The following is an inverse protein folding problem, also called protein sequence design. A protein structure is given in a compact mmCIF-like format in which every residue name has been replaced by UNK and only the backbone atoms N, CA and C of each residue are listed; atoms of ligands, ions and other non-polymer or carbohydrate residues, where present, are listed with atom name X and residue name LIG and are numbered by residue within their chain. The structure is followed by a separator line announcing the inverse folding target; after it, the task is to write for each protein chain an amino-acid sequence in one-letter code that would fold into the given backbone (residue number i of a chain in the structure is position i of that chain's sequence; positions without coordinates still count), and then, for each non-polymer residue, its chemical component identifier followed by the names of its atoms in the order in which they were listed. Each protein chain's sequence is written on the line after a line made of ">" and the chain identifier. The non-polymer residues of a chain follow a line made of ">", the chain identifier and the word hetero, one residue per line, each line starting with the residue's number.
data_IF_988056544885
#
_entry.id   IF_988056544885
#
_cell.length_a   1.000
_cell.length_b   1.000
_cell.length_c   1.000
_cell.angle_alpha   90.00
_cell.angle_beta   90.00
_cell.angle_gamma   90.00
#
_symmetry.space_group_name_H-M   'P 1'
#
loop_
_entity.id
_entity.type
_entity.pdbx_description
1 polymer ?
#
# COMPACT_ATOMS: atom_id res chain seq x y z
N UNK A 1 -66.30 10.16 -57.95
CA UNK A 1 -65.88 10.68 -56.85
C UNK A 1 -65.00 11.48 -56.74
N UNK A 2 -65.16 12.05 -56.83
CA UNK A 2 -65.30 13.10 -54.99
C UNK A 2 -64.36 13.34 -54.49
N UNK A 3 -63.55 14.64 -54.29
CA UNK A 3 -62.64 15.62 -53.53
C UNK A 3 -63.45 16.09 -52.03
N UNK A 4 -62.43 16.14 -51.27
CA UNK A 4 -62.53 17.14 -50.14
C UNK A 4 -61.74 17.27 -48.74
N UNK A 5 -60.62 17.63 -48.33
CA UNK A 5 -60.73 19.02 -47.49
C UNK A 5 -60.93 18.63 -46.26
N UNK A 6 -60.09 18.84 -45.40
CA UNK A 6 -59.85 19.73 -43.87
C UNK A 6 -61.06 19.41 -42.51
N UNK A 7 -60.70 19.19 -41.96
CA UNK A 7 -60.70 20.68 -40.52
C UNK A 7 -59.78 19.62 -39.04
N UNK A 8 -59.50 20.93 -38.88
CA UNK A 8 -58.92 20.93 -37.14
C UNK A 8 -59.86 20.40 -36.84
N UNK A 9 -59.95 20.05 -35.02
CA UNK A 9 -59.54 20.30 -33.87
C UNK A 9 -59.05 19.56 -32.92
N UNK A 10 -58.72 20.66 -31.46
CA UNK A 10 -57.58 20.58 -31.01
C UNK A 10 -58.83 19.92 -29.00
N UNK A 11 -58.18 19.30 -28.44
CA UNK A 11 -57.96 18.98 -26.93
C UNK A 11 -56.66 18.69 -26.24
N UNK A 12 -56.00 19.68 -26.00
CA UNK A 12 -55.73 20.34 -24.44
C UNK A 12 -55.67 19.11 -23.10
N UNK A 13 -54.92 18.34 -22.99
CA UNK A 13 -54.32 17.73 -21.98
C UNK A 13 -53.35 19.14 -21.22
N UNK A 14 -53.67 19.29 -19.79
CA UNK A 14 -53.11 20.53 -19.30
C UNK A 14 -51.44 20.17 -18.65
N UNK A 15 -50.49 20.86 -18.96
CA UNK A 15 -49.43 21.16 -18.16
C UNK A 15 -50.00 22.01 -16.77
N UNK A 16 -49.70 21.38 -15.69
CA UNK A 16 -49.81 22.62 -14.09
C UNK A 16 -48.57 23.37 -14.19
N UNK A 17 -49.17 24.60 -13.59
CA UNK A 17 -48.16 25.71 -13.74
C UNK A 17 -47.44 25.80 -12.48
N UNK A 18 -46.17 25.90 -13.25
CA UNK A 18 -44.84 26.59 -11.91
C UNK A 18 -45.41 28.14 -11.62
N UNK A 19 -45.86 27.73 -9.87
CA UNK A 19 -45.79 29.01 -9.25
C UNK A 19 -44.39 29.46 -8.78
N UNK A 20 -43.89 30.81 -9.53
CA UNK A 20 -43.01 31.96 -8.68
C UNK A 20 -43.15 31.78 -6.83
N UNK A 21 -42.21 31.85 -6.66
CA UNK A 21 -42.36 32.01 -4.92
C UNK A 21 -40.96 32.99 -4.63
N UNK A 22 -40.68 34.23 -5.00
CA UNK A 22 -39.64 35.45 -4.89
C UNK A 22 -39.62 34.89 -3.07
N UNK A 23 -38.47 34.78 -2.84
CA UNK A 23 -37.71 34.68 -1.40
C UNK A 23 -36.72 35.13 -1.76
N UNK A 24 -36.22 36.52 -1.32
CA UNK A 24 -35.33 37.18 -1.26
C UNK A 24 -33.78 36.92 -1.13
N UNK A 25 -32.91 36.77 -2.06
CA UNK A 25 -31.88 36.43 -1.70
C UNK A 25 -30.91 37.93 -0.56
N UNK A 26 -30.78 38.17 0.14
CA UNK A 26 -29.56 39.10 0.62
C UNK A 26 -28.12 38.67 0.41
N UNK A 27 -28.67 39.44 -1.06
CA UNK A 27 -26.62 39.53 -1.27
C UNK A 27 -26.29 40.73 -0.19
N UNK A 28 -25.37 39.98 0.44
CA UNK A 28 -24.39 40.20 1.63
C UNK A 28 -23.27 40.66 0.54
N UNK A 29 -23.03 41.90 0.65
CA UNK A 29 -21.95 42.64 -0.17
C UNK A 29 -20.61 41.99 0.51
N UNK A 30 -19.85 41.72 -0.30
CA UNK A 30 -18.76 41.40 0.07
C UNK A 30 -17.36 42.61 0.45
N UNK A 31 -17.21 43.01 1.31
CA UNK A 31 -16.18 44.54 1.55
C UNK A 31 -14.97 43.89 0.76
N UNK A 32 -14.75 45.51 0.70
CA UNK A 32 -13.18 45.34 -0.70
C UNK A 32 -12.19 44.78 -0.22
N UNK A 33 -11.54 44.21 -0.91
CA UNK A 33 -10.55 43.77 -0.68
C UNK A 33 -8.97 43.95 0.19
N UNK A 34 -9.43 45.59 0.20
CA UNK A 34 -8.53 45.95 1.28
C UNK A 34 -9.39 45.96 2.88
N UNK A 35 -10.26 45.69 3.13
CA UNK A 35 -10.78 45.00 4.37
C UNK A 35 -10.69 43.94 4.55
N UNK A 36 -10.60 43.34 3.90
CA UNK A 36 -10.06 41.71 3.85
C UNK A 36 -8.54 41.68 4.45
N UNK A 37 -7.77 42.66 3.52
CA UNK A 37 -6.68 42.57 3.76
C UNK A 37 -6.38 43.04 5.24
N UNK A 38 -6.56 44.31 5.24
CA UNK A 38 -6.42 45.10 6.69
C UNK A 38 -7.07 44.03 7.90
N UNK A 39 -8.15 43.66 7.70
CA UNK A 39 -8.50 42.45 8.85
C UNK A 39 -7.46 41.17 9.21
N UNK A 40 -6.96 40.81 8.15
CA UNK A 40 -6.04 39.90 8.40
C UNK A 40 -4.54 40.25 8.87
N UNK A 41 -3.90 41.42 8.54
CA UNK A 41 -3.17 42.14 9.13
C UNK A 41 -3.17 42.47 10.72
N UNK A 42 -4.79 42.95 11.17
CA UNK A 42 -4.85 43.52 11.86
C UNK A 42 -4.78 41.81 13.32
N UNK A 43 -5.16 40.77 12.43
CA UNK A 43 -5.44 39.14 13.17
C UNK A 43 -3.59 38.89 12.95
N UNK A 44 -2.78 39.01 12.54
CA UNK A 44 -1.59 38.68 12.34
C UNK A 44 -0.50 39.68 13.38
N UNK A 45 -1.18 41.47 13.29
CA UNK A 45 -0.53 42.23 14.67
C UNK A 45 -0.73 41.68 16.10
N UNK A 46 -2.04 41.36 15.93
CA UNK A 46 -2.47 40.98 17.63
C UNK A 46 -1.89 39.34 18.09
N UNK A 47 -2.12 38.27 17.11
CA UNK A 47 -1.07 37.12 17.19
C UNK A 47 0.01 37.38 17.46
N UNK A 48 0.98 37.98 17.05
CA UNK A 48 2.32 38.78 17.39
C UNK A 48 2.63 39.05 18.65
N UNK A 49 1.27 40.03 19.41
CA UNK A 49 1.20 40.74 20.36
C UNK A 49 1.05 39.51 21.60
N UNK A 50 0.00 38.11 21.26
CA UNK A 50 -0.09 37.22 22.15
C UNK A 50 0.69 36.07 22.25
N UNK A 51 1.81 35.90 21.08
CA UNK A 51 3.02 35.29 21.13
C UNK A 51 3.98 35.71 21.75
N UNK A 52 4.20 37.43 21.92
CA UNK A 52 5.50 37.67 22.65
C UNK A 52 5.28 38.06 24.16
N UNK A 53 4.19 36.98 24.71
CA UNK A 53 4.20 36.66 25.96
C UNK A 53 3.73 35.51 27.06
N UNK A 54 3.93 34.54 26.10
CA UNK A 54 3.78 33.04 26.68
C UNK A 54 5.23 33.10 26.66
N UNK A 55 5.77 32.98 28.10
CA UNK A 55 6.72 32.47 28.83
C UNK A 55 6.42 31.40 29.37
N UNK A 56 7.52 30.12 29.29
CA UNK A 56 7.82 29.32 29.27
C UNK A 56 7.54 28.60 30.40
N UNK A 57 6.26 28.03 31.26
CA UNK A 57 6.52 27.73 32.16
C UNK A 57 6.74 26.25 32.35
N UNK A 58 7.76 26.02 33.78
CA UNK A 58 8.15 24.68 34.21
C UNK A 58 7.04 23.69 34.68
N UNK A 59 6.85 22.17 34.05
CA UNK A 59 6.30 21.32 34.06
C UNK A 59 6.03 21.53 36.02
N UNK A 60 4.92 20.82 36.73
CA UNK A 60 4.68 20.62 37.87
C UNK A 60 5.24 19.37 38.57
N UNK A 61 5.64 19.40 39.53
CA UNK A 61 6.41 18.46 40.19
C UNK A 61 5.21 17.94 41.57
N UNK A 62 4.53 16.87 41.31
CA UNK A 62 3.89 16.29 42.49
C UNK A 62 4.23 16.24 44.03
N UNK A 63 4.01 17.17 44.75
CA UNK A 63 4.33 16.83 46.44
C UNK A 63 3.12 16.48 46.84
N UNK A 64 2.68 14.68 47.42
CA UNK A 64 1.67 14.76 48.39
C UNK A 64 2.58 14.48 49.53
N UNK A 65 2.19 15.27 50.34
CA UNK A 65 2.95 15.38 52.22
C UNK A 65 2.52 13.78 52.68
N UNK A 66 3.91 14.05 53.69
CA UNK A 66 3.87 13.06 54.55
C UNK A 66 4.77 13.33 56.52
N UNK A 67 4.45 13.85 56.94
CA UNK A 67 5.33 14.92 58.35
C UNK A 67 6.24 14.63 58.79
N UNK A 68 6.45 15.40 59.53
CA UNK A 68 7.79 16.13 60.27
C UNK A 68 8.59 15.10 60.82
N UNK A 69 9.80 14.99 61.31
CA UNK A 69 10.80 15.41 62.85
C UNK A 69 12.17 15.23 62.39
N UNK A 70 12.82 16.35 63.01
CA UNK A 70 13.59 16.74 63.40
C UNK A 70 15.41 16.50 62.67
N UNK A 71 15.90 18.12 62.37
CA UNK A 71 17.54 18.05 62.55
C UNK A 71 18.79 17.37 62.54
N UNK A 72 19.56 17.59 61.54
CA UNK A 72 20.89 17.27 61.94
C UNK A 72 21.71 17.85 61.32
N UNK A 73 22.36 18.57 61.08
CA UNK A 73 23.82 19.73 60.29
C UNK A 73 24.86 18.88 60.09
N UNK A 74 25.43 18.89 58.61
CA UNK A 74 26.80 18.67 58.86
C UNK A 74 27.23 19.42 57.30
N UNK A 75 27.50 20.53 56.91
CA UNK A 75 29.31 20.51 56.15
C UNK A 75 28.78 20.19 54.50
N UNK A 76 29.27 21.12 53.75
CA UNK A 76 30.35 22.23 53.30
C UNK A 76 31.01 21.52 52.04
N UNK A 77 30.61 21.99 50.73
CA UNK A 77 31.19 21.96 49.41
C UNK A 77 30.77 22.63 48.08
N UNK A 78 31.59 23.92 48.32
CA UNK A 78 31.41 24.71 46.89
C UNK A 78 32.16 24.07 45.80
N UNK A 79 31.61 23.68 45.05
CA UNK A 79 32.50 24.38 43.22
C UNK A 79 31.06 24.64 42.25
N UNK A 80 31.04 25.82 42.36
CA UNK A 80 29.96 26.41 40.96
C UNK A 80 31.03 26.81 39.71
N UNK A 81 30.94 26.40 38.95
CA UNK A 81 31.95 26.96 37.64
C UNK A 81 30.63 27.53 36.71
N UNK A 82 30.72 29.15 36.57
CA UNK A 82 29.85 30.15 36.10
C UNK A 82 30.00 29.14 34.19
N UNK A 83 28.76 28.74 33.82
CA UNK A 83 28.73 28.92 32.43
C UNK A 83 28.34 29.70 31.35
N UNK A 84 28.81 31.11 31.51
CA UNK A 84 28.30 31.91 30.17
C UNK A 84 27.51 31.18 29.03
N UNK A 85 26.27 31.38 28.83
CA UNK A 85 25.68 30.94 27.45
C UNK A 85 25.91 32.34 26.69
N UNK A 86 26.87 32.37 25.85
CA UNK A 86 27.74 33.34 24.55
C UNK A 86 26.10 32.84 23.61
N UNK A 87 25.18 33.91 23.38
CA UNK A 87 24.11 33.45 21.94
C UNK A 87 25.41 33.96 20.86
N UNK A 88 25.73 32.79 20.09
CA UNK A 88 26.05 33.10 18.90
C UNK A 88 25.32 33.28 17.86
N UNK A 89 25.03 34.41 16.71
CA UNK A 89 24.17 34.67 15.79
C UNK A 89 24.33 33.69 14.67
N UNK A 90 23.90 32.74 14.54
CA UNK A 90 24.23 31.53 13.89
C UNK A 90 23.94 32.42 12.05
N UNK A 91 24.89 31.89 11.10
CA UNK A 91 24.73 32.34 9.93
C UNK A 91 23.98 31.54 8.89
N UNK A 92 23.17 31.89 7.67
CA UNK A 92 22.17 31.76 7.32
C UNK A 92 22.59 30.08 6.71
N UNK A 93 24.29 29.88 6.60
CA UNK A 93 24.80 28.76 6.12
C UNK A 93 24.56 27.26 6.82
N UNK A 94 24.21 27.52 7.99
CA UNK A 94 24.33 26.55 8.94
C UNK A 94 23.05 26.29 9.18
N UNK A 95 22.00 26.71 9.37
CA UNK A 95 20.55 26.46 8.86
C UNK A 95 19.64 25.21 8.27
N UNK A 96 20.85 25.13 6.87
CA UNK A 96 20.14 24.01 6.37
C UNK A 96 21.14 22.98 6.62
N UNK A 97 22.33 22.89 7.51
CA UNK A 97 23.01 21.79 8.03
C UNK A 97 22.04 20.98 9.30
N UNK A 98 21.82 21.82 10.18
CA UNK A 98 20.91 22.19 11.38
C UNK A 98 19.27 21.01 10.65
N UNK A 99 18.98 21.67 9.63
CA UNK A 99 17.33 21.07 8.93
C UNK A 99 17.69 19.72 8.82
N UNK A 100 18.46 19.62 7.88
CA UNK A 100 19.00 18.11 7.49
C UNK A 100 19.74 17.32 8.15
N UNK A 101 19.90 17.48 9.51
CA UNK A 101 19.85 16.94 10.74
C UNK A 101 18.68 16.31 11.38
N UNK A 102 18.26 17.19 11.78
CA UNK A 102 16.70 17.28 12.00
C UNK A 102 15.93 15.90 11.40
N UNK A 103 15.91 16.42 10.45
CA UNK A 103 15.07 15.43 9.00
C UNK A 103 15.66 14.02 9.32
N UNK A 104 16.95 13.79 9.36
CA UNK A 104 17.56 12.61 9.60
C UNK A 104 17.25 11.87 10.87
N UNK A 105 17.37 12.72 11.55
CA UNK A 105 17.30 12.52 13.44
C UNK A 105 15.75 11.62 13.33
N UNK A 106 14.51 12.60 12.83
CA UNK A 106 13.44 12.22 12.61
C UNK A 106 13.42 10.95 11.82
N UNK A 107 13.76 10.77 10.37
CA UNK A 107 13.42 9.50 9.62
C UNK A 107 14.37 8.41 10.42
N UNK A 108 15.34 8.12 11.62
CA UNK A 108 16.16 7.07 12.28
C UNK A 108 14.57 6.92 13.46
N UNK A 109 13.76 8.27 14.20
CA UNK A 109 13.27 7.81 14.91
C UNK A 109 12.24 6.95 14.80
N UNK A 110 11.63 7.71 13.48
CA UNK A 110 10.02 7.04 13.10
C UNK A 110 10.64 5.30 12.52
N UNK A 111 12.40 4.78 12.02
CA UNK A 111 12.34 3.42 12.15
C UNK A 111 12.40 2.71 13.51
N UNK A 112 12.64 3.43 14.50
CA UNK A 112 12.78 3.06 15.50
C UNK A 112 11.67 2.91 16.20
N UNK A 113 10.37 3.28 16.15
CA UNK A 113 9.09 3.43 16.38
C UNK A 113 8.35 2.10 15.70
N UNK A 114 8.68 1.78 14.66
CA UNK A 114 8.28 0.99 13.58
C UNK A 114 8.74 -0.40 13.84
N UNK A 115 9.75 -0.30 14.46
CA UNK A 115 10.29 -1.66 14.59
C UNK A 115 10.19 -2.01 15.70
N UNK A 116 9.71 -1.43 16.92
CA UNK A 116 8.81 -1.80 18.47
C UNK A 116 7.60 -2.04 18.41
N UNK A 117 6.89 -1.31 17.10
CA UNK A 117 5.62 -1.87 17.35
C UNK A 117 5.54 -2.81 16.51
N UNK A 118 6.34 -3.25 15.63
CA UNK A 118 6.54 -4.85 14.80
C UNK A 118 6.77 -5.94 15.84
N UNK A 119 8.08 -5.16 16.60
CA UNK A 119 8.73 -6.50 18.00
C UNK A 119 7.52 -7.02 18.67
N UNK A 120 6.16 -6.16 18.93
CA UNK A 120 5.25 -6.40 19.71
C UNK A 120 4.25 -7.22 19.14
N UNK A 121 3.84 -6.56 17.92
CA UNK A 121 3.03 -7.49 16.76
C UNK A 121 3.49 -8.82 16.32
N UNK A 122 5.05 -9.49 16.40
CA UNK A 122 5.60 -10.47 16.31
C UNK A 122 4.87 -10.75 17.39
N UNK A 123 5.37 -10.75 18.44
CA UNK A 123 5.31 -11.24 19.78
C UNK A 123 3.43 -11.57 20.11
N UNK A 124 3.11 -10.49 19.94
CA UNK A 124 1.37 -11.43 19.29
C UNK A 124 0.89 -12.13 18.84
N UNK A 125 1.34 -12.60 17.77
CA UNK A 125 1.14 -13.14 17.22
C UNK A 125 1.96 -14.94 16.43
N UNK A 126 2.89 -14.63 17.24
CA UNK A 126 3.89 -15.80 17.50
C UNK A 126 3.45 -17.17 18.55
N UNK A 127 2.00 -17.15 18.15
CA UNK A 127 1.70 -18.48 19.12
C UNK A 127 2.53 -19.67 18.99
N UNK A 128 3.22 -19.77 17.74
CA UNK A 128 3.75 -21.40 17.60
C UNK A 128 5.42 -21.54 18.02
N UNK A 129 5.90 -20.31 18.76
CA UNK A 129 7.39 -20.62 19.17
C UNK A 129 8.32 -20.82 18.13
N UNK A 130 7.96 -20.83 16.99
CA UNK A 130 9.15 -21.03 15.69
C UNK A 130 9.97 -20.37 15.73
N UNK A 131 11.56 -20.06 15.68
CA UNK A 131 12.06 -18.96 14.88
C UNK A 131 11.91 -18.25 13.94
N UNK A 132 11.10 -17.23 13.95
CA UNK A 132 11.16 -16.46 12.26
C UNK A 132 12.17 -16.43 11.58
N UNK A 133 11.88 -16.95 9.79
CA UNK A 133 13.24 -16.56 8.89
C UNK A 133 13.13 -15.06 8.50
N UNK A 134 14.53 -14.66 8.91
CA UNK A 134 15.01 -13.19 7.92
C UNK A 134 14.94 -13.56 6.66
N UNK A 135 14.81 -12.66 5.71
CA UNK A 135 14.33 -12.62 3.74
C UNK A 135 14.40 -11.12 3.78
N UNK A 136 15.28 -10.74 2.70
CA UNK A 136 14.92 -9.27 1.43
C UNK A 136 13.60 -9.74 1.24
N UNK A 137 13.14 -10.05 0.53
CA UNK A 137 11.57 -10.47 0.06
C UNK A 137 11.09 -11.31 -0.01
N UNK A 138 9.48 -11.63 0.09
CA UNK A 138 8.88 -12.62 -0.12
C UNK A 138 7.67 -12.21 -1.13
N UNK A 139 7.46 -13.16 -2.35
CA UNK A 139 7.00 -13.00 -2.77
C UNK A 139 5.86 -14.33 -2.68
N UNK A 140 4.46 -13.64 -3.02
CA UNK A 140 3.27 -14.37 -3.17
C UNK A 140 2.35 -14.78 -4.42
N UNK A 141 2.28 -15.69 -5.17
CA UNK A 141 2.27 -15.82 -6.20
C UNK A 141 0.76 -16.48 -6.17
N UNK A 142 -0.12 -15.67 -6.39
CA UNK A 142 -1.90 -15.64 -6.16
C UNK A 142 -2.16 -17.04 -7.10
N UNK A 143 -2.59 -17.90 -6.83
CA UNK A 143 -3.01 -19.24 -8.02
C UNK A 143 -4.63 -19.52 -7.43
N UNK A 144 -4.96 -20.09 -8.40
CA UNK A 144 -6.33 -20.84 -8.31
C UNK A 144 -5.95 -22.60 -8.34
N UNK A 145 -7.26 -23.55 -8.12
CA UNK A 145 -7.17 -24.87 -8.14
C UNK A 145 -7.03 -25.14 -9.59
N UNK A 146 -7.75 -24.63 -10.50
CA UNK A 146 -7.80 -24.49 -11.90
C UNK A 146 -6.05 -23.98 -12.57
N UNK A 147 -5.59 -23.48 -12.29
CA UNK A 147 -4.70 -22.71 -12.50
C UNK A 147 -3.16 -23.80 -12.40
N UNK A 148 -3.36 -24.90 -12.20
CA UNK A 148 -1.72 -25.30 -12.69
C UNK A 148 -1.00 -25.77 -14.03
N UNK A 149 -1.69 -25.68 -15.25
CA UNK A 149 -0.71 -25.61 -16.33
C UNK A 149 -0.49 -23.49 -15.91
N UNK A 150 -1.10 -22.91 -15.53
CA UNK A 150 -0.45 -21.94 -15.38
C UNK A 150 0.58 -22.02 -14.51
N UNK A 151 1.16 -22.12 -13.22
CA UNK A 151 1.91 -22.63 -12.35
C UNK A 151 3.08 -23.04 -13.30
N UNK A 152 2.80 -24.48 -13.85
CA UNK A 152 3.61 -24.88 -14.92
C UNK A 152 4.63 -23.93 -15.69
N UNK A 153 4.34 -22.87 -16.38
CA UNK A 153 4.20 -22.41 -17.53
C UNK A 153 5.29 -21.36 -16.55
N UNK A 154 4.79 -20.49 -15.39
CA UNK A 154 6.01 -20.03 -14.73
C UNK A 154 6.92 -20.27 -14.03
N UNK A 155 7.27 -21.77 -14.18
CA UNK A 155 8.29 -22.63 -13.72
C UNK A 155 9.46 -22.85 -14.33
N UNK A 156 8.42 -22.83 -15.89
CA UNK A 156 9.39 -23.14 -16.73
C UNK A 156 10.00 -21.65 -17.63
N UNK A 157 10.00 -20.51 -16.71
CA UNK A 157 9.87 -19.16 -17.19
C UNK A 157 10.51 -18.75 -16.02
N UNK A 158 10.29 -17.33 -15.49
CA UNK A 158 10.94 -16.93 -14.43
C UNK A 158 10.72 -17.05 -13.03
N UNK A 159 9.84 -18.83 -12.32
CA UNK A 159 9.99 -19.12 -11.30
C UNK A 159 10.86 -20.08 -11.16
N UNK A 160 12.01 -19.53 -10.44
CA UNK A 160 13.22 -21.24 -10.24
C UNK A 160 12.43 -22.38 -9.23
N UNK A 161 13.09 -23.04 -9.72
CA UNK A 161 12.66 -24.94 -9.00
C UNK A 161 14.03 -25.48 -8.65
N UNK A 162 13.40 -26.53 -7.30
CA UNK A 162 14.47 -26.99 -6.87
C UNK A 162 15.77 -26.60 -6.02
N UNK A 163 16.56 -26.62 -6.64
CA UNK A 163 17.66 -26.51 -6.07
C UNK A 163 18.23 -25.09 -6.57
N UNK A 164 17.61 -24.72 -7.80
CA UNK A 164 17.98 -22.78 -7.87
C UNK A 164 16.63 -22.25 -6.53
N UNK A 165 15.70 -22.89 -6.57
CA UNK A 165 14.54 -22.08 -5.71
C UNK A 165 15.59 -21.58 -4.09
N UNK A 166 16.27 -22.71 -4.15
CA UNK A 166 16.48 -22.93 -2.18
C UNK A 166 17.82 -22.31 -2.26
N UNK A 167 18.62 -22.16 -3.49
CA UNK A 167 19.86 -21.25 -3.44
C UNK A 167 19.45 -20.16 -3.10
N UNK A 168 18.57 -19.50 -4.14
CA UNK A 168 17.83 -17.98 -4.06
C UNK A 168 17.20 -17.68 -2.46
N UNK A 169 16.65 -18.57 -2.20
CA UNK A 169 16.47 -18.19 -0.55
C UNK A 169 17.49 -18.13 0.40
N UNK A 170 18.78 -19.06 0.17
CA UNK A 170 19.64 -18.95 1.20
C UNK A 170 20.57 -17.78 0.93
N UNK A 171 20.70 -17.65 -0.44
CA UNK A 171 21.97 -16.41 -0.84
C UNK A 171 21.58 -15.43 -1.04
N UNK A 172 20.28 -15.23 -1.21
CA UNK A 172 19.88 -13.77 -1.41
C UNK A 172 18.61 -13.02 -0.65
N UNK A 173 18.08 -14.08 0.48
CA UNK A 173 16.96 -14.44 0.77
C UNK A 173 15.60 -13.46 0.06
N UNK A 174 15.64 -13.89 -0.76
CA UNK A 174 14.26 -14.11 -1.99
C UNK A 174 13.85 -15.60 -1.97
N UNK A 175 12.33 -15.14 -1.21
CA UNK A 175 11.41 -16.33 -1.18
C UNK A 175 10.14 -15.96 -1.99
N UNK A 176 9.99 -17.52 -2.93
CA UNK A 176 9.03 -17.33 -3.93
C UNK A 176 7.83 -18.45 -3.05
N UNK A 177 6.77 -18.35 -3.35
CA UNK A 177 5.45 -19.28 -2.97
C UNK A 177 4.24 -18.63 -3.85
N UNK A 178 3.73 -20.16 -4.27
CA UNK A 178 2.38 -20.40 -4.81
C UNK A 178 1.20 -20.30 -3.92
N UNK A 179 0.94 -19.15 -3.53
CA UNK A 179 -0.47 -19.00 -2.12
C UNK A 179 -1.41 -19.51 -2.92
N UNK A 180 -2.33 -20.44 -1.88
CA UNK A 180 -3.77 -21.00 -2.40
C UNK A 180 -4.02 -21.14 -1.23
N UNK A 181 -5.24 -21.11 -0.53
CA UNK A 181 -5.93 -21.99 0.16
C UNK A 181 -6.22 -23.07 0.08
N UNK A 182 -7.44 -23.47 1.06
CA UNK A 182 -8.55 -24.92 0.53
C UNK A 182 -9.82 -25.06 0.22
N UNK A 183 -10.04 -26.04 -0.87
CA UNK A 183 -10.90 -26.18 -1.78
C UNK A 183 -12.15 -25.84 -0.60
N UNK A 184 -12.60 -26.67 0.77
CA UNK A 184 -13.71 -26.12 1.50
C UNK A 184 -13.16 -25.78 3.24
N UNK A 185 -13.91 -25.26 3.84
CA UNK A 185 -13.85 -25.40 5.15
C UNK A 185 -13.59 -26.64 5.94
N UNK A 186 -13.81 -28.20 5.22
CA UNK A 186 -13.12 -29.18 6.03
C UNK A 186 -11.73 -29.38 4.85
N UNK A 187 -11.53 -28.87 4.29
CA UNK A 187 -10.30 -29.31 3.50
C UNK A 187 -10.23 -30.72 3.09
N UNK A 188 -9.05 -31.16 2.26
CA UNK A 188 -8.60 -32.66 1.86
C UNK A 188 -9.88 -32.95 0.91
N UNK A 189 -10.19 -32.44 0.01
CA UNK A 189 -11.18 -32.35 -1.18
C UNK A 189 -10.17 -32.79 -2.23
N UNK A 190 -10.89 -33.49 -3.40
CA UNK A 190 -9.67 -34.10 -4.44
C UNK A 190 -8.88 -32.89 -5.08
N UNK A 191 -9.34 -31.21 -5.02
CA UNK A 191 -8.67 -30.28 -5.32
C UNK A 191 -7.56 -29.61 -4.63
N UNK A 192 -7.76 -30.39 -3.18
CA UNK A 192 -6.54 -30.30 -1.78
C UNK A 192 -5.62 -31.58 -2.38
N UNK A 193 -6.06 -32.18 -2.25
CA UNK A 193 -5.14 -33.64 -2.46
C UNK A 193 -4.33 -33.17 -4.10
N UNK A 194 -4.48 -32.54 -5.00
CA UNK A 194 -4.01 -32.05 -6.19
C UNK A 194 -3.12 -31.64 -6.12
N UNK A 195 -3.29 -30.44 -4.93
CA UNK A 195 -2.06 -29.65 -4.52
C UNK A 195 -1.03 -30.36 -3.34
N UNK A 196 -1.37 -30.72 -3.00
CA UNK A 196 -0.71 -31.83 -1.56
C UNK A 196 0.32 -32.63 -2.52
N UNK A 197 -0.27 -33.52 -3.65
CA UNK A 197 0.50 -34.08 -4.32
C UNK A 197 1.69 -32.85 -5.58
N UNK A 198 1.02 -32.31 -5.75
CA UNK A 198 2.00 -30.82 -6.40
C UNK A 198 3.14 -30.29 -5.30
N UNK A 199 3.14 -30.01 -4.40
CA UNK A 199 3.76 -29.35 -3.31
C UNK A 199 4.76 -30.26 -2.79
N UNK A 200 3.95 -32.15 -2.86
CA UNK A 200 5.27 -33.33 -2.49
C UNK A 200 6.18 -33.15 -3.77
N UNK A 201 6.30 -32.94 -4.52
CA UNK A 201 7.21 -32.81 -5.99
C UNK A 201 8.08 -31.56 -5.99
N UNK A 202 7.09 -30.07 -5.56
CA UNK A 202 7.76 -28.58 -6.46
C UNK A 202 8.19 -28.24 -4.95
N UNK A 203 8.05 -28.06 -3.93
CA UNK A 203 8.04 -27.51 -2.53
C UNK A 203 8.00 -26.21 -2.55
N UNK A 204 7.28 -25.95 -2.89
CA UNK A 204 6.67 -24.12 -3.56
C UNK A 204 5.44 -23.59 -3.07
N UNK A 205 4.56 -23.99 -2.22
CA UNK A 205 3.31 -23.60 -1.95
C UNK A 205 3.53 -22.98 -0.72
N UNK A 206 2.72 -21.86 -0.52
CA UNK A 206 1.87 -21.39 0.78
C UNK A 206 0.94 -21.74 1.04
N UNK A 207 0.31 -22.52 2.03
CA UNK A 207 -1.12 -23.07 2.26
C UNK A 207 -1.37 -22.30 3.17
N UNK A 208 -3.12 -21.47 2.61
CA UNK A 208 -3.44 -20.19 3.86
C UNK A 208 -4.84 -21.40 4.19
N UNK A 209 -5.01 -20.59 5.73
CA UNK A 209 -6.12 -21.11 6.41
C UNK A 209 -7.30 -19.84 5.76
N UNK A 210 -7.73 -20.17 4.60
CA UNK A 210 -8.73 -19.41 3.75
C UNK A 210 -9.45 -20.51 2.91
N UNK A 211 -10.76 -20.74 2.33
CA UNK A 211 -11.49 -21.08 1.58
C UNK A 211 -11.59 -20.56 -0.09
N UNK A 212 -11.01 -20.92 -0.92
CA UNK A 212 -10.86 -20.33 -1.99
C UNK A 212 -12.54 -19.90 -2.39
N UNK A 213 -12.92 -19.17 -3.14
CA UNK A 213 -14.05 -18.70 -4.00
C UNK A 213 -13.86 -17.52 -4.82
N UNK A 214 -14.71 -17.23 -5.89
CA UNK A 214 -14.38 -16.14 -7.29
C UNK A 214 -14.40 -14.94 -6.18
N UNK A 215 -15.73 -14.43 -4.94
CA UNK A 215 -14.97 -13.23 -4.52
C UNK A 215 -14.30 -13.32 -3.28
N UNK A 216 -14.03 -14.25 -2.84
CA UNK A 216 -12.85 -14.56 -1.68
C UNK A 216 -11.36 -13.74 -2.27
N UNK A 217 -10.52 -13.17 -3.34
CA UNK A 217 -9.46 -12.45 -3.96
C UNK A 217 -9.03 -11.77 -2.43
N UNK A 218 -10.02 -10.24 -2.33
CA UNK A 218 -9.80 -9.46 -0.85
C UNK A 218 -9.58 -10.16 0.28
N UNK A 219 -10.34 -11.41 0.51
CA UNK A 219 -10.56 -11.97 1.55
C UNK A 219 -8.54 -12.90 1.57
N UNK A 220 -8.14 -13.38 0.99
CA UNK A 220 -7.44 -14.53 0.32
C UNK A 220 -6.01 -13.55 0.48
N UNK A 221 -5.90 -12.23 0.27
CA UNK A 221 -4.80 -11.43 0.08
C UNK A 221 -4.63 -10.69 1.84
N UNK A 222 -5.75 -10.52 2.38
CA UNK A 222 -5.45 -10.12 3.85
C UNK A 222 -4.97 -11.55 4.45
N UNK A 223 -5.54 -12.97 4.29
CA UNK A 223 -4.74 -13.54 4.96
C UNK A 223 -3.66 -13.84 4.85
N UNK A 224 -3.41 -13.69 3.52
CA UNK A 224 -2.18 -13.84 2.73
C UNK A 224 -0.69 -12.96 3.66
N UNK A 225 -1.20 -11.28 4.18
CA UNK A 225 -0.59 -10.51 4.48
C UNK A 225 -0.31 -11.11 5.85
N UNK A 226 -1.58 -11.31 6.55
CA UNK A 226 -1.27 -11.70 8.04
C UNK A 226 -0.99 -12.95 8.44
N UNK A 227 -0.90 -14.23 7.52
CA UNK A 227 -0.07 -15.45 7.63
C UNK A 227 1.77 -15.28 7.27
N UNK A 228 1.69 -14.43 6.80
CA UNK A 228 3.26 -14.80 5.50
C UNK A 228 3.93 -14.19 6.64
N UNK A 229 4.32 -13.15 7.13
CA UNK A 229 4.91 -12.29 8.43
C UNK A 229 5.22 -13.01 9.81
N UNK A 230 4.49 -14.06 10.24
CA UNK A 230 4.12 -15.11 10.88
C UNK A 230 5.30 -16.39 10.64
N UNK A 231 5.73 -16.68 9.34
CA UNK A 231 6.56 -17.12 8.83
C UNK A 231 8.13 -16.44 8.38
N UNK A 232 8.03 -15.34 7.88
CA UNK A 232 9.09 -14.76 7.50
C UNK A 232 9.24 -13.22 8.55
N UNK A 233 10.24 -12.63 8.43
CA UNK A 233 10.63 -11.48 8.82
C UNK A 233 11.65 -11.07 7.49
N UNK A 234 10.76 -10.04 6.78
CA UNK A 234 10.87 -9.42 5.42
C UNK A 234 11.32 -8.15 5.59
N UNK A 235 12.21 -7.36 4.41
CA UNK A 235 11.74 -6.07 4.17
C UNK A 235 10.71 -5.61 3.53
N UNK A 236 10.22 -6.27 2.84
CA UNK A 236 9.32 -6.16 1.97
C UNK A 236 8.36 -7.35 1.35
N UNK A 237 7.09 -7.31 1.11
CA UNK A 237 6.50 -8.37 1.17
C UNK A 237 5.63 -8.37 -0.47
N UNK A 238 5.87 -9.08 -1.53
CA UNK A 238 5.00 -8.90 -2.42
C UNK A 238 4.10 -9.63 -2.61
N UNK A 239 3.26 -9.13 -3.55
CA UNK A 239 2.06 -10.15 -3.94
C UNK A 239 1.85 -10.25 -5.91
N UNK A 240 1.81 -11.47 -6.29
CA UNK A 240 2.12 -10.91 -7.93
C UNK A 240 0.65 -11.82 -8.29
N UNK A 241 -0.10 -11.81 -9.47
CA UNK A 241 -0.95 -12.48 -9.86
C UNK A 241 -0.12 -14.08 -10.77
N UNK A 242 -0.87 -15.38 -11.14
CA UNK A 242 -0.17 -16.50 -12.00
C UNK A 242 -0.24 -16.06 -13.29
N UNK A 243 -0.62 -14.88 -14.07
CA UNK A 243 -0.51 -14.93 -15.50
C UNK A 243 0.20 -13.23 -15.82
N UNK A 244 1.32 -13.10 -14.82
CA UNK A 244 2.10 -11.93 -14.87
C UNK A 244 3.69 -12.83 -14.98
N UNK A 245 4.19 -11.77 -15.76
CA UNK A 245 5.95 -12.01 -16.10
C UNK A 245 6.66 -10.76 -15.16
N UNK A 246 7.50 -11.66 -14.61
CA UNK A 246 8.05 -10.83 -13.43
C UNK A 246 9.92 -11.22 -13.76
N UNK A 247 10.66 -9.75 -13.64
CA UNK A 247 12.03 -9.64 -13.61
C UNK A 247 12.67 -10.18 -12.28
N UNK A 248 13.26 -10.80 -11.84
CA UNK A 248 13.14 -10.87 -10.79
C UNK A 248 14.29 -9.94 -10.38
N UNK A 249 15.57 -10.33 -10.68
CA UNK A 249 16.51 -9.22 -10.56
C UNK A 249 16.27 -7.39 -10.85
N UNK A 250 15.06 -7.71 -11.79
CA UNK A 250 14.44 -5.56 -11.44
C UNK A 250 13.76 -5.41 -10.85
N UNK A 251 12.89 -6.34 -10.13
CA UNK A 251 11.77 -6.41 -8.93
C UNK A 251 12.79 -6.00 -7.73
N UNK A 252 14.06 -7.15 -7.45
CA UNK A 252 14.81 -6.70 -6.33
C UNK A 252 15.55 -5.68 -6.05
N UNK A 253 15.95 -5.23 -7.12
CA UNK A 253 16.91 -4.52 -7.20
C UNK A 253 16.18 -2.92 -7.22
N UNK A 254 14.86 -2.72 -7.42
CA UNK A 254 14.10 -1.78 -7.64
C UNK A 254 13.64 -1.45 -5.93
N UNK A 255 13.01 -2.51 -5.02
CA UNK A 255 12.38 -2.83 -3.91
C UNK A 255 14.04 -2.46 -2.89
N UNK A 256 15.28 -3.07 -2.90
CA UNK A 256 16.49 -2.48 -2.57
C UNK A 256 16.53 -1.05 -2.56
N UNK A 257 16.30 -0.37 -3.41
CA UNK A 257 16.14 1.44 -3.20
C UNK A 257 15.29 2.43 -2.16
N UNK A 258 14.33 1.48 -1.84
CA UNK A 258 13.54 1.65 -0.95
C UNK A 258 13.55 0.87 0.37
N UNK A 259 14.49 -0.11 0.75
CA UNK A 259 14.78 -0.60 1.98
C UNK A 259 14.92 0.03 3.24
N UNK A 260 15.38 1.34 2.95
CA UNK A 260 15.35 2.44 4.33
C UNK A 260 14.06 3.42 4.43
N UNK A 261 13.65 3.15 3.87
CA UNK A 261 12.42 4.22 3.68
C UNK A 261 11.10 2.89 4.37
N UNK A 262 10.51 3.76 5.74
CA UNK A 262 9.62 2.96 6.49
C UNK A 262 8.21 3.33 5.09
N UNK A 263 7.06 2.24 5.72
CA UNK A 263 5.89 2.62 5.15
C UNK A 263 5.97 2.73 3.87
N UNK A 264 6.09 1.77 3.37
CA UNK A 264 6.19 1.82 1.30
C UNK A 264 5.50 0.75 0.76
N UNK A 265 4.36 1.75 0.07
CA UNK A 265 3.46 1.11 -1.07
C UNK A 265 4.19 1.38 -2.33
N UNK A 266 4.56 0.29 -3.25
CA UNK A 266 4.95 0.24 -4.14
C UNK A 266 4.20 -0.64 -5.28
N UNK A 267 4.22 0.19 -6.49
CA UNK A 267 3.56 -0.55 -7.31
C UNK A 267 3.23 0.82 -8.68
N UNK A 268 2.65 -0.17 -9.70
CA UNK A 268 2.20 0.79 -10.75
C UNK A 268 0.52 1.52 -10.30
N UNK A 269 0.58 2.87 -9.72
CA UNK A 269 -0.03 3.45 -9.65
C UNK A 269 -1.21 3.96 -10.50
N UNK A 270 -2.41 3.58 -10.34
CA UNK A 270 -3.65 3.98 -10.70
C UNK A 270 -4.93 4.39 -10.18
N UNK A 271 -5.85 4.74 -10.73
CA UNK A 271 -7.05 5.52 -10.29
C UNK A 271 -8.05 4.99 -11.49
N UNK A 272 -8.89 5.07 -11.44
CA UNK A 272 -10.37 4.22 -12.47
C UNK A 272 -11.28 4.72 -11.97
N UNK A 273 -12.87 4.54 -13.03
CA UNK A 273 -13.84 5.07 -12.54
C UNK A 273 -14.27 3.77 -11.19
N UNK A 274 -15.11 4.14 -10.64
CA UNK A 274 -15.83 2.95 -9.65
C UNK A 274 -16.73 2.17 -10.27
N UNK A 275 -16.79 0.40 -10.15
CA UNK A 275 -17.61 -0.11 -10.64
C UNK A 275 -18.91 -0.55 -10.75
N UNK A 276 -19.48 0.61 -10.26
CA UNK A 276 -20.97 0.60 -9.81
C UNK A 276 -22.47 0.10 -10.73
N UNK A 277 -21.79 -0.40 -11.77
CA UNK A 277 -22.74 -0.73 -12.51
C UNK A 277 -23.03 -2.35 -12.15
N UNK A 278 -24.07 -3.01 -12.40
CA UNK A 278 -24.56 -4.32 -11.73
C UNK A 278 -24.03 -5.54 -13.39
N UNK A 279 -23.26 -6.28 -13.46
CA UNK A 279 -23.39 -7.26 -14.49
C UNK A 279 -21.85 -7.20 -14.63
N UNK A 280 -21.35 -5.84 -14.39
CA UNK A 280 -19.70 -5.56 -14.63
C UNK A 280 -18.93 -6.40 -14.09
N UNK A 281 -17.89 -7.66 -14.45
CA UNK A 281 -16.84 -8.19 -13.85
C UNK A 281 -16.09 -7.06 -12.09
N UNK A 282 -16.45 -7.65 -11.12
CA UNK A 282 -15.89 -6.70 -9.87
C UNK A 282 -16.89 -5.61 -9.69
N UNK A 283 -18.05 -6.14 -10.08
CA UNK A 283 -19.31 -4.66 -9.64
C UNK A 283 -19.37 -4.81 -7.81
N UNK A 284 -19.06 -3.09 -7.51
CA UNK A 284 -19.16 -3.09 -6.31
C UNK A 284 -20.37 -2.72 -5.68
N UNK A 285 -20.68 -3.50 -4.94
CA UNK A 285 -22.02 -3.29 -4.40
C UNK A 285 -22.51 -2.04 -3.03
N UNK A 286 -20.72 -1.78 -2.63
CA UNK A 286 -21.21 -0.12 -1.87
C UNK A 286 -19.85 1.23 -2.26
N UNK A 287 -20.50 0.44 -3.89
CA UNK A 287 -19.96 1.79 -4.75
C UNK A 287 -20.33 2.95 -4.20
N UNK A 288 -21.44 3.37 -3.60
CA UNK A 288 -21.79 4.57 -3.14
C UNK A 288 -20.54 5.45 -1.55
N UNK A 289 -20.19 4.51 -1.16
CA UNK A 289 -18.94 4.92 0.17
C UNK A 289 -17.91 5.34 -0.78
N UNK A 290 -17.62 5.71 -1.91
CA UNK A 290 -16.38 6.09 -3.02
C UNK A 290 -16.86 7.71 -3.62
N UNK A 291 -18.65 8.08 -2.57
CA UNK A 291 -19.28 9.59 -3.24
C UNK A 291 -20.09 9.20 -4.46
N UNK A 292 -20.06 10.18 -5.22
CA UNK A 292 -21.31 10.09 -5.85
C UNK A 292 -20.79 9.30 -7.85
N UNK A 293 -21.96 9.31 -8.56
CA UNK A 293 -21.76 8.86 -9.36
C UNK A 293 -20.63 9.51 -10.43
N UNK A 294 -19.63 8.77 -11.46
CA UNK A 294 -18.70 9.40 -12.08
C UNK A 294 -17.43 9.44 -10.78
N UNK A 295 -17.44 9.37 -9.54
CA UNK A 295 -16.04 9.29 -8.80
C UNK A 295 -15.19 8.03 -9.36
N UNK A 296 -14.23 8.47 -8.81
CA UNK A 296 -13.05 7.38 -9.00
C UNK A 296 -12.60 6.66 -7.57
N UNK A 297 -12.20 5.54 -7.65
CA UNK A 297 -11.49 4.59 -6.43
C UNK A 297 -10.24 5.92 -6.17
N UNK A 298 -9.65 5.64 -4.83
CA UNK A 298 -8.42 6.50 -4.75
C UNK A 298 -7.09 5.95 -5.09
N UNK A 299 -6.38 6.82 -5.12
CA UNK A 299 -4.97 5.89 -5.64
C UNK A 299 -5.04 4.97 -5.12
N UNK A 300 -4.34 4.14 -5.83
CA UNK A 300 -3.53 2.42 -5.27
C UNK A 300 -3.01 1.61 -6.71
N UNK A 301 -1.98 1.20 -6.36
CA UNK A 301 -1.68 0.01 -6.87
C UNK A 301 -2.52 -1.06 -7.76
N UNK A 302 -1.87 -1.49 -8.99
CA UNK A 302 -2.82 -2.43 -9.62
C UNK A 302 -2.63 -3.64 -9.19
N UNK A 303 -3.82 -4.46 -8.99
CA UNK A 303 -3.63 -5.41 -8.58
C UNK A 303 -2.53 -6.76 -9.28
N UNK A 304 -2.37 -6.66 -9.66
CA UNK A 304 -0.83 -7.72 -10.87
C UNK A 304 0.08 -8.10 -10.14
N UNK A 305 0.37 -7.06 -9.66
CA UNK A 305 2.22 -6.95 -8.76
C UNK A 305 1.96 -5.60 -8.09
N UNK A 306 2.28 -5.59 -6.41
CA UNK A 306 2.25 -4.93 -6.10
C UNK A 306 3.39 -5.24 -4.69
N UNK A 307 4.19 -4.04 -3.86
CA UNK A 307 4.77 -4.50 -2.94
C UNK A 307 4.27 -3.51 -1.99
N UNK A 308 4.37 -4.07 -0.59
CA UNK A 308 4.39 -3.50 0.79
C UNK A 308 5.75 -3.51 1.80
N UNK A 309 6.16 -2.60 2.64
CA UNK A 309 7.16 -2.59 3.48
C UNK A 309 6.72 -3.48 4.87
N UNK A 310 7.64 -3.99 5.58
CA UNK A 310 7.21 -4.93 6.73
C UNK A 310 5.97 -4.51 7.69
N UNK A 311 6.36 -3.54 7.83
CA UNK A 311 5.76 -2.17 8.62
C UNK A 311 3.97 -1.80 8.25
N UNK A 312 3.76 -2.11 6.82
CA UNK A 312 2.36 -2.62 6.43
C UNK A 312 1.75 -3.58 6.31
N UNK A 313 2.23 -4.41 6.15
CA UNK A 313 1.95 -6.01 6.19
C UNK A 313 2.07 -6.21 7.86
N UNK A 314 2.50 -5.70 8.85
CA UNK A 314 2.11 -5.62 10.13
C UNK A 314 0.91 -5.27 10.55
N UNK A 315 0.64 -3.60 10.01
CA UNK A 315 -0.44 -3.59 10.48
C UNK A 315 -1.59 -4.35 9.69
N UNK A 316 -1.79 -4.70 8.74
CA UNK A 316 -2.23 -5.20 7.99
C UNK A 316 -2.82 -6.57 9.01
N UNK A 317 -2.19 -7.32 9.43
CA UNK A 317 -1.91 -8.51 10.25
C UNK A 317 -2.76 -7.86 11.87
N UNK A 318 -2.09 -6.77 12.31
CA UNK A 318 -2.83 -6.12 13.69
C UNK A 318 -4.32 -5.91 13.32
N UNK A 319 -4.68 -5.18 12.37
CA UNK A 319 -6.15 -4.91 12.26
C UNK A 319 -6.88 -5.71 11.53
N UNK A 320 -6.41 -6.54 10.82
CA UNK A 320 -6.83 -7.45 9.68
C UNK A 320 -8.43 -7.95 10.14
N UNK A 321 -9.14 -8.44 11.50
CA UNK A 321 -10.66 -8.39 12.22
C UNK A 321 -11.42 -7.25 11.31
N UNK A 322 -10.70 -6.07 11.33
CA UNK A 322 -11.32 -4.78 11.01
C UNK A 322 -10.94 -4.01 9.31
N UNK A 323 -10.14 -5.04 8.88
CA UNK A 323 -9.84 -4.25 7.37
C UNK A 323 -11.42 -4.79 6.54
N UNK A 324 -11.91 -3.65 6.18
CA UNK A 324 -12.90 -3.71 5.42
C UNK A 324 -12.35 -4.15 3.82
N UNK A 325 -13.55 -5.12 3.25
CA UNK A 325 -12.97 -5.81 1.90
C UNK A 325 -13.98 -4.92 0.54
N UNK A 326 -13.34 -4.68 -0.46
CA UNK A 326 -14.34 -4.22 -1.41
C UNK A 326 -13.94 -5.86 -2.61
N UNK A 327 -15.19 -5.86 -3.54
CA UNK A 327 -14.95 -6.65 -4.61
C UNK A 327 -13.70 -6.90 -5.04
N UNK A 328 -13.00 -5.54 -5.41
CA UNK A 328 -12.06 -5.44 -6.05
C UNK A 328 -10.73 -6.11 -4.73
N UNK A 329 -9.84 -6.50 -5.29
CA UNK A 329 -8.95 -6.98 -4.24
C UNK A 329 -7.59 -5.59 -4.20
N UNK A 330 -7.46 -4.89 -5.37
CA UNK A 330 -6.23 -3.82 -5.08
C UNK A 330 -6.97 -2.59 -4.81
N UNK A 331 -8.55 -2.57 -4.85
CA UNK A 331 -8.65 -1.31 -4.34
C UNK A 331 -8.88 -1.66 -2.44
N UNK A 332 -8.98 -3.06 -2.11
CA UNK A 332 -9.32 -3.57 -0.33
C UNK A 332 -7.97 -3.07 0.05
N UNK A 333 -6.75 -3.30 -0.76
CA UNK A 333 -5.87 -3.04 -0.30
C UNK A 333 -5.11 -1.56 0.21
N UNK A 334 -5.16 -0.58 -1.09
CA UNK A 334 -5.06 0.58 -1.26
C UNK A 334 -6.01 1.33 0.08
N UNK A 335 -7.38 0.81 -0.03
CA UNK A 335 -8.43 1.56 0.92
C UNK A 335 -7.70 0.83 2.65
N UNK A 336 -6.97 0.26 3.17
CA UNK A 336 -6.44 -0.11 4.52
C UNK A 336 -5.18 0.96 4.19
N UNK A 337 -4.52 1.64 3.43
CA UNK A 337 -3.64 2.45 3.52
C UNK A 337 -4.02 3.80 3.01
N UNK A 338 -4.70 3.85 2.90
CA UNK A 338 -5.08 4.91 2.61
C UNK A 338 -4.97 6.56 3.48
N UNK A 339 -5.28 6.00 5.00
CA UNK A 339 -5.19 6.83 5.83
C UNK A 339 -4.21 7.01 7.01
N UNK A 340 -3.37 6.01 6.11
CA UNK A 340 -2.23 5.88 7.04
C UNK A 340 -1.04 7.15 6.30
N UNK A 341 -0.29 7.54 7.49
CA UNK A 341 1.29 8.57 6.72
C UNK A 341 2.16 7.23 5.39
N UNK A 342 1.50 7.05 4.40
CA UNK A 342 2.26 5.73 3.18
C UNK A 342 2.61 6.59 2.11
N UNK A 343 4.52 6.29 2.17
CA UNK A 343 4.88 6.27 0.91
C UNK A 343 4.43 5.49 -0.46
N UNK A 344 3.64 6.02 -1.00
CA UNK A 344 3.03 5.61 -1.94
C UNK A 344 4.23 5.58 -3.82
N UNK A 345 4.45 5.17 -3.58
CA UNK A 345 5.63 4.33 -4.98
C UNK A 345 5.23 4.10 -6.65
N UNK A 346 5.20 5.05 -7.47
CA UNK A 346 4.15 4.99 -8.51
C UNK A 346 5.53 4.38 -10.06
N UNK A 347 5.74 3.08 -9.60
CA UNK A 347 6.76 2.70 -10.38
C UNK A 347 5.82 1.77 -11.65
N UNK A 348 6.56 2.55 -12.44
CA UNK A 348 5.72 1.98 -13.64
C UNK A 348 6.81 1.55 -14.74
N UNK A 349 7.29 0.46 -14.43
CA UNK A 349 8.10 -0.33 -15.02
C UNK A 349 7.50 -1.79 -14.67
N UNK A 350 6.20 -1.44 -13.46
CA UNK A 350 5.53 -2.65 -12.61
C UNK A 350 4.34 -3.12 -13.06
N UNK A 351 4.10 -2.42 -14.63
CA UNK A 351 2.72 -2.48 -15.67
C UNK A 351 3.00 -2.21 -16.87
N UNK A 352 4.50 -2.62 -17.28
CA UNK A 352 4.50 -2.73 -18.80
C UNK A 352 3.79 -3.44 -19.57
N UNK A 353 3.60 -3.40 -20.47
CA UNK A 353 2.69 -3.88 -21.70
C UNK A 353 3.30 -5.12 -22.65
N UNK A 354 3.03 -6.24 -22.96
CA UNK A 354 3.59 -7.71 -23.28
C UNK A 354 3.82 -7.34 -24.59
N UNK A 355 5.01 -7.92 -25.61
CA UNK A 355 5.45 -7.50 -26.94
C UNK A 355 4.08 -7.12 -27.26
N UNK A 356 4.92 -5.88 -28.45
CA UNK A 356 6.26 -5.27 -28.62
C UNK A 356 6.45 -4.21 -27.06
N UNK A 357 5.47 -4.63 -26.60
CA UNK A 357 6.00 -2.83 -25.70
C UNK A 357 6.91 -2.89 -24.29
N UNK A 358 7.05 -4.01 -23.75
CA UNK A 358 8.12 -4.40 -22.60
C UNK A 358 9.57 -5.19 -23.56
N UNK A 359 9.44 -5.26 -25.07
CA UNK A 359 10.55 -5.09 -25.50
C UNK A 359 11.68 -3.83 -25.96
N UNK A 360 10.60 -2.85 -26.76
CA UNK A 360 11.21 -1.55 -26.93
C UNK A 360 11.37 -0.96 -25.85
N UNK A 361 10.90 -1.10 -24.58
CA UNK A 361 11.43 -0.27 -23.35
C UNK A 361 12.94 -1.43 -22.90
N UNK A 362 12.93 -2.54 -22.89
CA UNK A 362 14.28 -3.15 -23.18
C UNK A 362 15.58 -2.75 -23.66
N UNK A 363 14.98 -2.88 -25.42
CA UNK A 363 16.02 -2.04 -26.29
C UNK A 363 16.43 -0.83 -25.74
N UNK A 364 15.66 -0.29 -25.08
CA UNK A 364 15.89 0.99 -24.59
C UNK A 364 16.57 1.09 -23.13
N UNK A 365 16.85 0.56 -22.57
CA UNK A 365 17.74 0.20 -21.23
C UNK A 365 16.77 -0.05 -19.99
N UNK A 366 15.27 0.35 -20.37
CA UNK A 366 14.15 0.09 -19.25
C UNK A 366 13.75 -0.65 -19.44
N UNK A 367 14.56 -2.00 -18.71
CA UNK A 367 13.94 -3.30 -18.87
C UNK A 367 12.77 -2.82 -17.51
N UNK A 368 11.34 -3.58 -17.94
CA UNK A 368 10.50 -4.02 -16.89
C UNK A 368 10.60 -4.39 -15.67
N UNK A 369 10.11 -4.53 -14.59
CA UNK A 369 9.69 -5.30 -13.39
C UNK A 369 9.27 -6.61 -13.80
N UNK A 370 7.58 -5.84 -14.38
CA UNK A 370 6.58 -7.10 -14.85
C UNK A 370 6.05 -6.24 -16.31
N UNK A 371 5.21 -7.77 -17.05
CA UNK A 371 5.19 -7.27 -17.60
C UNK A 371 3.46 -7.82 -17.98
N UNK A 372 2.80 -7.48 -18.36
CA UNK A 372 0.94 -8.02 -18.52
C UNK A 372 0.41 -7.22 -19.55
N UNK A 373 -1.01 -7.45 -20.00
CA UNK A 373 -1.73 -7.18 -20.99
C UNK A 373 -3.11 -6.65 -20.28
N UNK A 374 -3.29 -5.55 -20.04
CA UNK A 374 -4.40 -5.06 -19.68
C UNK A 374 -5.76 -5.31 -19.98
N UNK A 375 -5.97 -5.63 -21.40
CA UNK A 375 -7.47 -6.45 -21.52
C UNK A 375 -7.97 -7.43 -21.21
N UNK A 376 -7.07 -8.39 -20.76
CA UNK A 376 -6.77 -9.52 -19.88
C UNK A 376 -6.51 -9.52 -18.33
N UNK A 377 -6.34 -8.11 -17.63
CA UNK A 377 -5.70 -7.94 -16.62
C UNK A 377 -4.67 -8.77 -16.19
N UNK A 378 -3.98 -9.35 -17.07
CA UNK A 378 -2.81 -10.36 -16.90
C UNK A 378 -2.58 -10.83 -18.28
N UNK A 379 -1.54 -11.84 -18.31
CA UNK A 379 -1.28 -11.98 -20.05
C UNK A 379 -2.31 -12.97 -20.25
N UNK A 380 -2.87 -11.92 -21.85
CA UNK A 380 -4.08 -13.07 -22.38
C UNK A 380 -3.93 -14.54 -22.33
N UNK A 381 -4.19 -15.84 -22.62
CA UNK A 381 -3.73 -17.00 -22.52
C UNK A 381 -2.68 -17.07 -22.09
N UNK A 382 -2.31 -17.06 -20.99
CA UNK A 382 -1.06 -16.95 -20.17
C UNK A 382 -0.62 -18.39 -20.14
N UNK A 383 -0.89 -19.19 -19.93
CA UNK A 383 -0.30 -20.55 -20.40
C UNK A 383 0.70 -20.82 -21.51
N UNK A 384 0.11 -20.35 -23.18
CA UNK A 384 0.42 -20.37 -24.29
C UNK A 384 1.99 -19.09 -24.42
N UNK A 385 1.40 -17.75 -24.02
CA UNK A 385 2.09 -16.81 -23.98
C UNK A 385 3.16 -16.28 -23.36
N UNK A 386 3.05 -17.01 -21.82
CA UNK A 386 4.25 -16.92 -21.06
C UNK A 386 5.53 -16.84 -21.05
N UNK A 387 5.83 -18.40 -22.21
CA UNK A 387 7.59 -18.63 -22.89
C UNK A 387 7.78 -17.27 -23.45
N UNK A 388 6.96 -17.22 -24.44
CA UNK A 388 7.30 -15.96 -25.28
C UNK A 388 7.35 -14.42 -24.97
N UNK A 389 6.55 -13.71 -24.20
CA UNK A 389 6.60 -12.73 -23.31
C UNK A 389 8.20 -12.78 -22.67
N UNK A 390 8.67 -13.95 -21.63
CA UNK A 390 9.41 -14.18 -21.26
C UNK A 390 11.31 -14.07 -22.19
N UNK A 391 10.99 -15.07 -22.98
CA UNK A 391 11.61 -14.61 -24.51
C UNK A 391 12.03 -13.32 -24.73
N UNK A 392 10.97 -12.52 -24.80
CA UNK A 392 11.29 -11.27 -25.73
C UNK A 392 11.12 -10.06 -24.28
N UNK A 393 11.35 -10.38 -23.20
CA UNK A 393 11.19 -9.04 -22.39
C UNK A 393 11.98 -9.82 -20.92
N UNK A 394 12.35 -11.28 -20.86
CA UNK A 394 13.15 -11.32 -19.86
C UNK A 394 14.99 -10.76 -19.74
N UNK A 395 14.81 -10.76 -18.02
CA UNK A 395 16.15 -10.49 -17.96
C UNK A 395 16.99 -11.54 -18.35
N UNK A 396 18.27 -10.86 -17.91
CA UNK A 396 18.99 -12.32 -18.21
C UNK A 396 19.56 -12.77 -16.98
N UNK A 397 19.29 -14.53 -17.05
CA UNK A 397 19.09 -15.26 -16.18
C UNK A 397 20.73 -14.91 -14.81
N UNK A 398 21.42 -14.07 -14.84
CA UNK A 398 22.55 -13.34 -14.03
C UNK A 398 21.70 -12.64 -12.99
N UNK A 399 20.60 -11.96 -13.77
CA UNK A 399 20.05 -10.55 -13.88
C UNK A 399 19.78 -10.44 -12.00
N UNK A 400 19.31 -11.64 -11.36
CA UNK A 400 18.77 -11.57 -10.13
C UNK A 400 20.42 -12.28 -9.11
N UNK A 401 21.41 -13.10 -9.78
CA UNK A 401 22.22 -13.14 -9.17
C UNK A 401 23.52 -11.83 -8.86
N UNK A 402 23.03 -11.17 -9.33
CA UNK A 402 24.20 -9.72 -9.82
C UNK A 402 23.44 -8.82 -8.82
N UNK A 403 22.07 -8.92 -8.55
CA UNK A 403 21.47 -7.52 -7.67
C UNK A 403 22.43 -7.66 -6.66
N UNK A 404 22.92 -6.06 -5.78
CA UNK A 404 23.09 -5.95 -4.83
C UNK A 404 21.87 -5.69 -4.02
N UNK A 405 21.33 -6.55 -2.90
CA UNK A 405 20.42 -5.92 -1.71
C UNK A 405 20.91 -5.59 -0.86
#
# INVERSE_FOLDING_TARGET
>A
MLTLRGFMKAVAGERPPSSEKKGGILKGRWPPGRAVAALCFLSFVLGFLFTGRIGVLPSPSEKGRLQGAKASAAAAGRHGSKVSIELVESTPKDIMGEVSKTHQAIETLEKSISSLEMELAITRTNKMGRPIKKAFVVIGINTAFSSRRRRDSLRETWVPRGSKLRKLEQEKGIVLRFVIGRSSPAGGGALDRAIDAEEAETKDFLRLEHVEGYHELSTKTRVFFTTIISIWDADFYVKVDDDVHVNLGMLVSTLARYKAKPRTYIGCMKSGPVLSQKGVKYHEPEFWKFGEEGNKYFRHATGQIYAISKDLAAYISVNSPILHRYANEDVSLGSWLIGLDVNHIDERSMCCGTPPDCQWKQQEGNVCVASFDWSCSGICKSVDKMKDVHRACGEGDGAVWNAIL
#
